data_IF_687383396877
#
_entry.id   IF_687383396877
#
_cell.length_a   1.000
_cell.length_b   1.000
_cell.length_c   1.000
_cell.angle_alpha   90.00
_cell.angle_beta   90.00
_cell.angle_gamma   90.00
#
_symmetry.space_group_name_H-M   'P 1'
#
loop_
_entity.id
_entity.type
_entity.pdbx_description
1 polymer ?
#
# COMPACT_ATOMS: atom_id res chain seq x y z
N UNK A 1 3.43 -23.86 31.91
CA UNK A 1 3.88 -22.38 31.01
C UNK A 1 2.37 -21.87 30.67
N UNK A 2 1.48 -21.23 31.63
CA UNK A 2 0.10 -20.99 31.31
C UNK A 2 0.08 -20.26 30.57
N UNK A 3 -0.46 -20.87 29.11
CA UNK A 3 -1.35 -19.54 27.91
C UNK A 3 -1.42 -18.46 28.66
N UNK A 4 -0.90 -17.15 28.88
CA UNK A 4 -1.77 -16.21 28.97
C UNK A 4 -3.03 -16.37 27.76
N UNK A 5 -4.02 -16.22 28.19
CA UNK A 5 -5.45 -15.69 27.56
C UNK A 5 -4.82 -14.19 26.99
N UNK A 6 -5.22 -13.97 25.58
CA UNK A 6 -5.16 -12.95 24.76
C UNK A 6 -6.03 -11.78 25.53
N UNK A 7 -5.49 -10.54 26.28
CA UNK A 7 -6.52 -10.00 26.62
C UNK A 7 -7.67 -9.06 25.79
N UNK A 8 -8.19 -9.57 25.34
CA UNK A 8 -9.12 -9.01 24.34
C UNK A 8 -9.62 -7.02 24.58
N UNK A 9 -9.22 -5.86 23.75
CA UNK A 9 -9.33 -5.06 24.39
C UNK A 9 -8.17 -3.58 23.85
N UNK A 10 -8.29 -3.13 24.52
CA UNK A 10 -6.93 -1.43 24.17
C UNK A 10 -5.51 -1.99 25.13
N UNK A 11 -5.72 -2.56 26.33
CA UNK A 11 -4.70 -2.80 26.82
C UNK A 11 -3.43 -4.32 26.06
N UNK A 12 -4.54 -4.96 25.81
CA UNK A 12 -4.21 -6.25 25.29
C UNK A 12 -3.33 -5.85 24.08
N UNK A 13 -4.10 -5.00 22.88
CA UNK A 13 -3.49 -4.74 22.07
C UNK A 13 -2.45 -3.96 22.49
N UNK A 14 -2.21 -2.89 23.18
CA UNK A 14 -1.10 -1.69 23.42
C UNK A 14 -0.02 -3.08 23.88
N UNK A 15 -0.34 -3.91 24.39
CA UNK A 15 0.77 -4.86 24.70
C UNK A 15 1.54 -5.93 23.58
N UNK A 16 0.56 -6.40 22.69
CA UNK A 16 1.18 -6.79 21.56
C UNK A 16 1.90 -5.94 20.99
N UNK A 17 1.41 -4.62 20.46
CA UNK A 17 1.87 -3.50 19.70
C UNK A 17 3.42 -3.14 20.38
N UNK A 18 3.20 -3.30 21.62
CA UNK A 18 4.96 -2.98 22.41
C UNK A 18 5.66 -4.05 22.28
N UNK A 19 5.41 -5.42 22.52
CA UNK A 19 5.92 -6.63 22.31
C UNK A 19 6.49 -6.82 20.81
N UNK A 20 5.99 -6.03 20.05
CA UNK A 20 6.28 -6.52 18.73
C UNK A 20 7.63 -4.95 18.03
N UNK A 21 7.55 -4.20 19.26
CA UNK A 21 8.66 -3.04 18.56
C UNK A 21 7.73 -1.60 17.88
N UNK A 22 6.37 -1.96 17.46
CA UNK A 22 5.84 -0.78 17.15
C UNK A 22 5.47 0.35 17.39
N UNK A 23 4.33 0.24 19.09
CA UNK A 23 4.84 1.36 19.87
C UNK A 23 5.62 1.55 20.77
N UNK A 24 6.01 2.94 20.27
CA UNK A 24 7.25 3.35 21.16
C UNK A 24 6.33 3.94 22.67
N UNK A 25 7.32 4.29 23.35
CA UNK A 25 6.65 4.96 24.43
C UNK A 25 6.29 6.27 24.46
N UNK A 26 6.51 7.02 23.77
CA UNK A 26 6.46 8.06 23.50
C UNK A 26 5.25 7.99 22.29
N UNK A 27 4.59 7.51 22.19
CA UNK A 27 3.07 7.06 21.39
C UNK A 27 2.42 6.68 22.53
N UNK A 28 2.86 5.70 23.29
CA UNK A 28 1.36 5.35 24.34
C UNK A 28 0.45 6.42 25.30
N UNK A 29 1.37 7.87 25.37
CA UNK A 29 0.04 8.74 25.77
C UNK A 29 -1.20 8.74 24.78
N UNK A 30 -0.48 9.02 23.48
CA UNK A 30 -1.28 9.16 22.40
C UNK A 30 -2.18 7.90 22.10
N UNK A 31 -1.82 6.61 22.23
CA UNK A 31 -2.51 5.46 21.88
C UNK A 31 -3.93 5.66 23.02
N UNK A 32 -3.64 6.02 24.36
CA UNK A 32 -4.74 5.88 25.33
C UNK A 32 -5.57 7.26 25.14
N UNK A 33 -5.39 8.37 24.61
CA UNK A 33 -5.82 9.60 24.80
C UNK A 33 -6.74 9.21 22.85
N UNK A 34 -6.59 8.59 22.53
CA UNK A 34 -7.33 8.72 20.92
C UNK A 34 -7.67 6.61 21.16
N UNK A 35 -8.75 6.35 21.70
CA UNK A 35 -8.87 4.97 21.31
C UNK A 35 -9.54 4.76 20.14
N UNK A 36 -9.36 3.42 19.22
CA UNK A 36 -9.20 2.81 17.76
C UNK A 36 -11.28 3.34 18.00
N UNK A 37 -11.88 2.81 18.97
CA UNK A 37 -13.40 2.22 18.68
C UNK A 37 -14.13 3.52 18.39
N UNK A 38 -13.28 4.92 19.12
CA UNK A 38 -13.94 6.32 18.90
C UNK A 38 -13.89 6.30 16.68
N UNK A 39 -13.18 5.80 16.02
CA UNK A 39 -13.42 5.68 15.23
C UNK A 39 -13.53 4.99 14.07
N UNK A 40 -13.85 3.76 14.39
CA UNK A 40 -14.34 2.77 14.14
C UNK A 40 -16.10 2.94 13.68
N UNK A 41 -16.54 2.48 12.74
CA UNK A 41 -17.98 2.57 12.21
C UNK A 41 -18.50 1.31 12.81
N UNK A 42 -20.13 1.16 12.96
CA UNK A 42 -20.38 0.21 13.86
C UNK A 42 -20.53 -0.67 12.77
N UNK A 43 -20.69 -1.05 11.17
CA UNK A 43 -20.20 -1.97 10.52
C UNK A 43 -18.84 -1.75 9.40
N UNK A 44 -17.79 -3.16 9.68
CA UNK A 44 -17.03 -2.97 9.19
C UNK A 44 -16.47 -4.53 8.58
N UNK A 45 -15.52 -4.86 7.92
CA UNK A 45 -15.15 -6.02 7.49
C UNK A 45 -13.75 -6.51 8.14
N UNK A 46 -13.72 -7.29 8.90
CA UNK A 46 -12.69 -7.23 9.49
C UNK A 46 -11.43 -7.93 8.03
N UNK A 47 -10.20 -7.85 8.46
CA UNK A 47 -9.12 -8.52 7.22
C UNK A 47 -8.80 -9.61 7.85
N UNK A 48 -8.45 -10.85 7.37
CA UNK A 48 -8.06 -12.14 7.11
C UNK A 48 -6.81 -12.01 7.84
N UNK A 49 -5.98 -12.84 8.59
CA UNK A 49 -4.58 -13.06 8.51
C UNK A 49 -4.29 -13.66 7.36
N UNK A 50 -2.92 -13.01 7.15
CA UNK A 50 -2.19 -13.89 6.02
C UNK A 50 -3.25 -13.71 4.58
N UNK A 51 -3.12 -12.54 4.33
CA UNK A 51 -3.44 -11.92 3.12
C UNK A 51 -3.93 -10.75 3.12
N UNK A 52 -5.02 -10.33 1.79
CA UNK A 52 -5.63 -9.37 1.45
C UNK A 52 -6.90 -8.88 0.90
N UNK A 53 -7.67 -10.14 2.18
CA UNK A 53 -8.73 -10.62 2.09
C UNK A 53 -9.69 -9.86 3.18
N UNK A 54 -11.02 -10.20 3.37
CA UNK A 54 -11.79 -9.55 4.32
C UNK A 54 -12.75 -10.59 4.51
N UNK A 55 -13.16 -10.72 5.91
CA UNK A 55 -14.33 -12.11 6.32
C UNK A 55 -15.69 -10.97 6.15
N UNK A 56 -16.57 -11.99 6.59
CA UNK A 56 -17.99 -11.37 6.71
C UNK A 56 -18.23 -9.74 7.49
N UNK A 57 -18.70 -9.38 7.35
CA UNK A 57 -19.25 -7.64 7.86
C UNK A 57 -19.53 -8.18 9.92
N UNK A 58 -19.42 -7.13 10.74
CA UNK A 58 -19.01 -7.85 12.10
C UNK A 58 -19.99 -5.87 12.15
N UNK A 59 -20.82 -6.06 12.89
CA UNK A 59 -21.98 -5.05 13.22
C UNK A 59 -21.76 -4.84 15.00
N UNK A 60 -21.96 -3.28 14.90
CA UNK A 60 -21.82 -3.06 16.88
C UNK A 60 -22.74 -3.43 17.44
N UNK A 61 -23.83 -3.08 16.78
CA UNK A 61 -25.46 -3.30 16.80
C UNK A 61 -26.19 -4.47 17.28
N UNK A 62 -25.43 -5.87 16.30
CA UNK A 62 -26.02 -6.77 16.48
C UNK A 62 -24.75 -7.62 17.36
N UNK A 63 -23.53 -7.55 16.95
CA UNK A 63 -22.61 -8.54 18.15
C UNK A 63 -21.60 -7.33 18.32
N UNK A 64 -22.02 -6.76 19.92
CA UNK A 64 -20.90 -5.71 19.86
C UNK A 64 -19.89 -5.95 20.46
N UNK A 65 -19.95 -7.65 21.06
CA UNK A 65 -18.72 -7.92 21.72
C UNK A 65 -17.47 -8.85 20.19
N UNK A 66 -18.32 -8.96 19.09
CA UNK A 66 -17.79 -9.35 17.61
C UNK A 66 -16.92 -8.05 17.26
N UNK A 67 -17.34 -6.74 17.46
CA UNK A 67 -17.25 -5.64 17.09
C UNK A 67 -16.00 -4.82 17.52
N UNK A 68 -16.05 -5.17 18.79
CA UNK A 68 -15.23 -4.90 20.06
C UNK A 68 -13.55 -5.73 20.03
N UNK A 69 -14.17 -6.77 19.69
CA UNK A 69 -12.89 -7.66 19.20
C UNK A 69 -11.75 -7.80 17.94
N UNK A 70 -12.73 -7.13 17.52
CA UNK A 70 -12.18 -6.63 15.45
C UNK A 70 -11.29 -5.28 15.89
N UNK A 71 -12.27 -4.15 16.50
CA UNK A 71 -11.07 -3.24 16.92
C UNK A 71 -9.97 -3.29 17.22
N UNK A 72 -9.93 -4.14 18.52
CA UNK A 72 -8.65 -4.13 19.38
C UNK A 72 -7.73 -5.39 18.59
N UNK A 73 -7.76 -6.02 17.76
CA UNK A 73 -7.33 -6.76 17.04
C UNK A 73 -6.11 -6.59 15.77
N UNK A 74 -4.64 -6.49 15.77
CA UNK A 74 -4.06 -6.50 14.96
C UNK A 74 -4.19 -7.01 13.26
N UNK A 75 -5.57 -6.03 13.45
CA UNK A 75 -5.54 -6.56 11.69
C UNK A 75 -6.56 -5.00 11.06
N UNK A 76 -6.20 -4.52 10.06
CA UNK A 76 -7.07 -3.57 8.89
C UNK A 76 -8.65 -4.41 8.98
N UNK A 77 -9.31 -3.19 9.45
CA UNK A 77 -10.67 -3.13 9.26
C UNK A 77 -11.39 -2.33 7.66
N UNK A 78 -11.96 -2.76 6.87
CA UNK A 78 -12.27 -2.40 5.61
C UNK A 78 -13.93 -1.66 6.17
N UNK A 79 -13.60 -0.42 5.89
CA UNK A 79 -15.20 0.62 6.11
C UNK A 79 -15.89 1.13 4.94
N UNK A 80 -14.90 1.11 4.05
CA UNK A 80 -16.22 1.02 2.90
C UNK A 80 -15.30 0.37 1.67
N UNK A 81 -16.60 -0.23 0.61
CA UNK A 81 -16.57 -0.10 -0.81
C UNK A 81 -16.79 0.42 -1.79
N UNK A 82 -16.06 0.21 -2.96
CA UNK A 82 -16.70 0.72 -4.13
C UNK A 82 -17.23 2.34 -4.33
N UNK A 83 -16.36 2.54 -4.14
CA UNK A 83 -16.26 4.28 -3.21
C UNK A 83 -17.46 4.53 -2.77
N UNK A 84 -18.15 4.32 -1.96
CA UNK A 84 -19.36 4.04 -1.46
C UNK A 84 -20.80 3.52 -1.86
N UNK A 85 -20.33 3.29 -3.19
CA UNK A 85 -21.48 2.37 -3.80
C UNK A 85 -22.06 1.24 -2.92
N UNK A 86 -21.63 0.16 -2.45
CA UNK A 86 -21.37 -0.90 -1.65
C UNK A 86 -21.93 -0.67 -0.48
N UNK A 87 -23.30 -1.30 -0.22
CA UNK A 87 -23.64 -1.09 1.32
C UNK A 87 -24.78 -2.61 2.10
N UNK A 88 -24.61 -3.62 0.81
CA UNK A 88 -24.87 -4.71 1.89
C UNK A 88 -23.88 -5.37 2.45
N UNK A 89 -24.08 -6.51 3.15
CA UNK A 89 -23.15 -7.50 4.04
C UNK A 89 -22.43 -7.93 3.46
N UNK A 90 -22.43 -8.66 2.28
CA UNK A 90 -21.57 -9.19 1.41
C UNK A 90 -19.99 -8.50 0.95
N UNK A 91 -18.93 -9.05 0.54
CA UNK A 91 -18.14 -8.19 0.31
C UNK A 91 -17.70 -7.36 -0.74
N UNK A 92 -17.72 -5.66 -1.00
CA UNK A 92 -17.52 -5.68 -2.60
C UNK A 92 -16.53 -5.91 -3.50
N UNK A 93 -16.55 -5.19 -4.65
CA UNK A 93 -15.70 -5.38 -5.43
C UNK A 93 -13.79 -5.30 -4.62
N UNK A 94 -14.34 -3.47 -4.94
CA UNK A 94 -12.43 -2.60 -4.30
C UNK A 94 -12.90 -2.16 -2.75
N UNK A 95 -12.14 -2.44 -2.51
CA UNK A 95 -12.32 -1.74 -1.08
C UNK A 95 -11.61 -0.50 -1.08
N UNK A 96 -12.05 0.43 -0.40
CA UNK A 96 -11.85 1.82 -0.75
C UNK A 96 -11.27 3.08 0.35
N UNK A 97 -11.78 2.42 1.72
CA UNK A 97 -11.85 3.23 2.92
C UNK A 97 -11.20 2.39 3.83
N UNK A 98 -10.65 2.26 5.03
CA UNK A 98 -10.49 1.11 5.70
C UNK A 98 -9.56 1.86 7.18
N UNK A 99 -10.20 1.60 8.46
CA UNK A 99 -9.27 1.82 9.70
C UNK A 99 -8.20 0.99 9.67
N UNK A 100 -7.23 1.07 8.97
CA UNK A 100 -5.53 0.80 8.79
C UNK A 100 -4.94 -0.54 9.93
N UNK A 101 -4.28 -1.28 9.84
CA UNK A 101 -3.97 -2.32 10.92
C UNK A 101 -3.29 -1.07 11.89
N UNK A 102 -2.96 -1.59 13.66
CA UNK A 102 -2.41 -0.92 14.41
C UNK A 102 -1.02 -1.13 14.04
N UNK A 103 -0.60 -2.40 14.06
CA UNK A 103 0.97 -2.36 13.80
C UNK A 103 1.62 -1.77 12.64
N UNK A 104 1.03 -1.32 11.78
CA UNK A 104 1.41 -0.67 10.66
C UNK A 104 1.19 0.95 10.87
N UNK A 105 0.08 1.53 11.81
CA UNK A 105 -0.33 2.62 12.45
C UNK A 105 1.30 3.28 12.99
N UNK A 106 1.59 2.31 13.52
CA UNK A 106 2.44 2.93 14.62
C UNK A 106 3.87 2.20 14.18
N UNK A 107 4.34 1.95 13.22
CA UNK A 107 5.08 1.28 12.67
C UNK A 107 5.81 2.43 11.52
N UNK A 108 4.37 3.08 11.09
CA UNK A 108 4.81 4.03 10.53
C UNK A 108 4.84 5.26 11.50
N UNK A 109 3.97 5.76 12.28
CA UNK A 109 4.49 6.62 13.31
C UNK A 109 5.69 6.99 13.89
N UNK A 110 6.34 5.49 14.25
CA UNK A 110 7.40 5.71 14.51
C UNK A 110 8.80 5.67 13.43
N UNK A 111 8.76 5.43 12.16
CA UNK A 111 9.47 5.98 10.78
C UNK A 111 9.39 7.44 10.55
N UNK A 112 8.34 7.97 10.92
CA UNK A 112 7.45 9.61 10.70
C UNK A 112 8.78 10.40 11.66
N UNK A 113 8.45 9.58 12.87
CA UNK A 113 9.49 10.28 14.00
C UNK A 113 9.20 12.37 14.09
N UNK A 114 8.01 11.94 14.50
CA UNK A 114 7.72 13.25 14.38
C UNK A 114 8.10 13.97 16.28
N UNK A 115 8.23 14.72 16.25
CA UNK A 115 8.87 15.93 17.38
C UNK A 115 7.69 16.80 17.58
N UNK A 116 8.34 17.60 18.99
CA UNK A 116 6.96 18.35 19.99
C UNK A 116 7.23 19.68 18.48
N UNK A 117 6.09 20.19 18.29
CA UNK A 117 6.30 21.93 17.74
C UNK A 117 6.44 21.65 16.22
N UNK A 118 6.44 20.30 15.63
CA UNK A 118 6.56 19.85 13.57
C UNK A 118 5.04 20.25 13.63
N UNK A 119 4.72 20.16 12.30
CA UNK A 119 3.89 20.15 11.59
C UNK A 119 3.73 19.06 10.90
N UNK A 120 2.43 18.60 10.73
CA UNK A 120 2.18 17.37 9.85
C UNK A 120 1.04 17.41 9.03
N UNK A 121 1.49 17.00 8.19
CA UNK A 121 0.19 16.46 6.82
C UNK A 121 0.46 15.29 6.82
N UNK A 122 -1.60 14.83 6.85
CA UNK A 122 -1.69 13.45 6.62
C UNK A 122 -2.38 13.77 4.88
N UNK A 123 -1.86 12.43 4.37
CA UNK A 123 -2.90 11.99 3.31
C UNK A 123 -3.41 10.82 3.10
N UNK A 124 -5.23 10.91 3.05
CA UNK A 124 -5.38 9.71 3.50
C UNK A 124 -6.22 9.72 4.42
N UNK A 125 -7.19 10.63 5.14
CA UNK A 125 -8.07 10.80 6.76
C UNK A 125 -8.69 9.61 6.91
N UNK A 126 -9.50 8.97 5.81
CA UNK A 126 -10.72 8.24 6.08
C UNK A 126 -10.93 7.78 7.64
N UNK A 127 -11.04 7.51 8.29
CA UNK A 127 -11.66 7.25 9.79
C UNK A 127 -11.53 8.13 10.63
N UNK A 128 -10.17 9.00 10.31
CA UNK A 128 -9.32 9.94 11.08
C UNK A 128 -8.69 9.49 12.12
N UNK A 129 -8.50 8.17 12.47
CA UNK A 129 -7.76 7.48 14.04
C UNK A 129 -6.22 7.73 14.10
N UNK A 130 -5.62 8.15 12.72
CA UNK A 130 -3.81 8.23 12.81
C UNK A 130 -3.89 9.86 12.53
N UNK A 131 -5.09 10.68 12.40
CA UNK A 131 -5.07 12.10 12.43
C UNK A 131 -5.35 12.50 13.47
N UNK A 132 -6.00 11.70 14.31
CA UNK A 132 -6.23 12.05 15.68
C UNK A 132 -5.33 11.31 16.60
N UNK A 133 -4.10 10.39 16.14
CA UNK A 133 -2.66 10.34 17.28
C UNK A 133 -1.90 11.39 16.71
N UNK A 134 -1.62 11.78 15.52
CA UNK A 134 -0.71 13.12 15.68
C UNK A 134 -1.07 13.96 15.92
N UNK A 135 -3.21 14.65 16.08
CA UNK A 135 -3.24 15.81 17.07
C UNK A 135 -3.10 15.74 18.38
N UNK A 136 -3.27 14.21 18.78
CA UNK A 136 -2.70 14.52 20.12
C UNK A 136 -1.56 14.78 20.26
N UNK A 137 -0.60 14.43 19.67
CA UNK A 137 0.85 14.32 19.79
C UNK A 137 1.55 15.32 19.40
N UNK A 138 1.15 16.63 18.48
CA UNK A 138 1.74 17.92 18.33
C UNK A 138 0.65 18.89 18.59
N UNK A 139 -0.26 18.27 18.95
CA UNK A 139 -1.76 19.59 18.72
C UNK A 139 -2.30 19.74 17.55
N UNK A 140 -3.35 20.08 17.24
CA UNK A 140 -4.70 20.14 16.49
C UNK A 140 -4.47 20.92 15.19
N UNK A 141 -4.11 21.91 15.70
CA UNK A 141 -2.99 23.22 14.87
C UNK A 141 -1.79 23.20 14.35
N UNK A 142 -1.29 21.84 14.75
CA UNK A 142 0.03 21.49 13.67
C UNK A 142 -0.21 20.35 13.01
N UNK A 143 -1.75 19.93 12.34
CA UNK A 143 -2.40 18.46 11.79
C UNK A 143 -2.80 19.40 11.11
N UNK A 144 -2.62 18.93 9.44
CA UNK A 144 -3.60 19.17 8.24
C UNK A 144 -3.84 17.08 7.73
N UNK A 145 -5.20 17.16 7.58
CA UNK A 145 -5.08 15.91 6.85
C UNK A 145 -6.04 15.95 5.77
N UNK A 146 -5.81 15.73 4.40
CA UNK A 146 -6.44 15.64 3.67
C UNK A 146 -7.26 13.84 2.93
N UNK A 147 -8.34 14.34 2.64
CA UNK A 147 -9.05 13.43 2.02
C UNK A 147 -10.35 13.59 0.91
N UNK A 148 -10.21 12.69 -0.13
CA UNK A 148 -10.68 12.72 -1.52
C UNK A 148 -12.49 12.37 -1.38
N UNK A 149 -13.06 11.62 -0.19
CA UNK A 149 -14.49 11.15 0.04
C UNK A 149 -14.96 12.37 0.72
N UNK A 150 -15.83 13.35 0.29
CA UNK A 150 -16.13 14.07 1.29
C UNK A 150 -17.19 13.74 2.22
N UNK A 151 -18.18 12.21 1.77
CA UNK A 151 -18.82 11.85 2.98
C UNK A 151 -17.43 11.02 4.13
N UNK A 152 -16.45 10.44 3.78
CA UNK A 152 -15.68 9.96 4.68
C UNK A 152 -14.49 10.74 5.55
N UNK A 153 -14.74 12.22 4.81
CA UNK A 153 -13.86 13.32 5.42
C UNK A 153 -15.05 13.80 6.88
N UNK A 154 -16.17 13.83 6.37
CA UNK A 154 -17.63 14.42 7.07
C UNK A 154 -17.18 13.19 8.42
N UNK A 155 -17.50 12.27 7.69
CA UNK A 155 -17.10 10.86 9.17
C UNK A 155 -15.86 11.22 10.32
N UNK A 156 -15.00 11.19 9.33
CA UNK A 156 -13.45 11.47 10.19
C UNK A 156 -13.78 12.62 11.10
N UNK A 157 -14.47 14.13 10.42
CA UNK A 157 -14.01 15.05 11.03
C UNK A 157 -15.22 15.07 12.44
N UNK A 158 -16.13 14.21 12.69
CA UNK A 158 -17.09 13.70 13.74
C UNK A 158 -16.59 13.17 14.79
N UNK A 159 -15.79 12.05 14.33
CA UNK A 159 -15.33 11.54 15.22
C UNK A 159 -14.09 11.81 15.65
N UNK A 160 -13.09 12.90 14.98
CA UNK A 160 -11.92 13.78 15.48
C UNK A 160 -13.23 14.83 16.86
N UNK A 161 -13.70 15.74 16.13
CA UNK A 161 -14.77 16.22 17.13
C UNK A 161 -15.28 15.59 18.46
N UNK A 162 -15.70 14.52 18.13
CA UNK A 162 -16.35 13.89 19.59
C UNK A 162 -15.05 12.81 21.02
N UNK A 163 -13.62 12.83 19.32
CA UNK A 163 -12.95 13.09 20.40
C UNK A 163 -11.80 14.26 20.93
N UNK A 164 -12.53 15.25 20.84
CA UNK A 164 -12.25 16.44 21.56
C UNK A 164 -10.92 17.37 20.64
N UNK A 165 -10.60 16.72 19.44
CA UNK A 165 -9.29 16.65 18.60
C UNK A 165 -10.17 17.91 17.40
N UNK A 166 -9.37 18.54 16.91
CA UNK A 166 -9.51 19.86 15.94
C UNK A 166 -8.80 20.09 15.20
N UNK A 167 -7.86 18.75 14.20
CA UNK A 167 -6.85 19.51 12.77
C UNK A 167 -7.90 19.92 11.79
N UNK A 168 -7.55 20.42 10.88
CA UNK A 168 -7.61 20.33 9.88
C UNK A 168 -8.21 20.02 9.08
N UNK A 169 -9.25 19.49 8.52
CA UNK A 169 -9.78 18.27 7.77
C UNK A 169 -9.96 18.75 6.35
N UNK A 170 -9.28 18.44 5.24
CA UNK A 170 -9.43 19.05 4.18
C UNK A 170 -10.33 18.18 2.60
N UNK A 171 -11.43 18.45 2.20
CA UNK A 171 -11.80 17.39 0.99
C UNK A 171 -10.68 18.15 0.19
N UNK A 172 -9.78 17.22 -0.16
CA UNK A 172 -9.52 17.30 -2.06
C UNK A 172 -8.83 16.36 -2.51
N UNK A 173 -7.61 16.86 -3.59
CA UNK A 173 -7.12 15.74 -4.24
C UNK A 173 -5.69 15.19 -3.49
N UNK A 174 -5.19 14.47 -2.82
CA UNK A 174 -3.86 13.93 -1.78
C UNK A 174 -2.88 14.33 -2.21
N UNK A 175 -2.59 14.45 -3.96
CA UNK A 175 -1.42 15.01 -4.83
C UNK A 175 -1.25 15.97 -5.11
N UNK A 176 -2.22 17.21 -4.31
CA UNK A 176 -2.01 18.40 -4.60
C UNK A 176 -1.27 18.96 -2.83
N UNK A 177 -0.95 17.99 -1.97
CA UNK A 177 -1.03 18.37 -0.80
C UNK A 177 -2.14 19.90 -0.04
N UNK A 178 -1.82 20.39 0.97
CA UNK A 178 -2.49 21.50 1.44
C UNK A 178 -1.61 22.77 1.34
N UNK A 179 -1.49 23.39 0.44
CA UNK A 179 -0.08 24.58 0.44
C UNK A 179 -0.60 25.64 1.39
N UNK A 180 -2.07 25.66 1.75
CA UNK A 180 -2.81 26.54 2.73
C UNK A 180 -2.07 26.42 4.32
N UNK A 181 -1.09 25.36 4.33
CA UNK A 181 -0.40 24.83 6.03
C UNK A 181 0.47 24.43 5.99
N UNK A 182 1.66 24.55 4.40
CA UNK A 182 3.00 24.93 4.08
C UNK A 182 3.74 25.72 4.93
N UNK A 183 4.81 25.38 5.26
CA UNK A 183 5.96 24.28 5.11
C UNK A 183 5.05 23.36 6.26
N UNK A 184 5.27 21.79 5.88
CA UNK A 184 5.48 20.86 6.88
C UNK A 184 7.04 20.56 7.16
N UNK A 185 6.72 19.95 8.74
CA UNK A 185 8.18 18.93 8.62
C UNK A 185 7.95 17.76 8.25
N UNK A 186 6.39 16.76 8.17
CA UNK A 186 6.16 15.72 8.36
C UNK A 186 4.90 15.42 7.29
N UNK A 187 5.72 14.82 5.85
CA UNK A 187 4.11 14.55 5.51
C UNK A 187 4.06 12.77 5.60
N UNK A 188 2.85 11.85 5.64
CA UNK A 188 2.33 10.66 5.84
C UNK A 188 1.03 10.73 4.62
N UNK A 189 1.60 10.02 4.45
CA UNK A 189 0.49 9.14 3.42
C UNK A 189 0.05 7.99 3.99
N UNK A 190 -1.45 7.64 4.11
CA UNK A 190 -2.11 6.36 4.89
C UNK A 190 -2.77 5.84 3.08
N UNK A 191 -2.47 6.15 2.36
CA UNK A 191 -2.60 5.23 0.58
C UNK A 191 -1.38 5.07 -0.17
N UNK A 192 -1.75 4.24 -0.73
CA UNK A 192 -0.65 3.75 -1.73
C UNK A 192 -0.69 4.58 -2.89
N UNK A 193 0.59 4.95 -3.06
CA UNK A 193 1.00 5.66 -4.58
C UNK A 193 2.03 5.28 -5.60
N UNK A 194 1.57 5.46 -6.39
CA UNK A 194 2.70 5.11 -7.60
C UNK A 194 3.84 6.01 -8.13
N UNK A 195 4.16 7.18 -7.66
CA UNK A 195 4.59 8.46 -7.67
C UNK A 195 4.60 9.16 -6.50
N UNK A 196 5.72 9.91 -5.78
CA UNK A 196 5.90 10.85 -4.86
C UNK A 196 5.77 12.39 -5.57
N UNK A 197 4.33 12.65 -4.83
CA UNK A 197 4.05 13.57 -6.23
C UNK A 197 4.78 15.04 -5.63
N UNK A 198 5.35 15.82 -6.77
CA UNK A 198 6.11 16.90 -6.60
C UNK A 198 5.88 18.09 -5.76
N UNK A 199 4.37 18.12 -5.41
CA UNK A 199 3.46 19.04 -4.18
C UNK A 199 4.04 18.64 -2.64
N UNK A 200 4.14 17.41 -2.51
CA UNK A 200 4.72 17.14 -1.33
C UNK A 200 6.41 17.74 -1.11
N UNK A 201 7.04 17.15 -1.70
CA UNK A 201 8.89 18.01 -1.48
C UNK A 201 8.21 19.73 -2.01
N UNK A 202 8.23 20.08 -2.60
CA UNK A 202 8.06 21.35 -2.38
C UNK A 202 7.18 22.18 -1.49
N UNK A 203 5.88 21.27 -0.49
CA UNK A 203 5.20 21.89 0.72
C UNK A 203 6.28 21.41 1.82
N UNK A 204 7.49 20.72 1.89
CA UNK A 204 8.05 19.98 2.77
C UNK A 204 9.65 20.61 3.20
N UNK A 205 10.07 21.29 4.41
CA UNK A 205 10.81 21.79 4.65
C UNK A 205 12.51 20.61 4.21
N UNK A 206 13.56 21.54 3.89
CA UNK A 206 14.30 20.59 3.96
C UNK A 206 15.52 20.08 5.33
N UNK A 207 15.36 18.74 5.12
CA UNK A 207 15.41 17.75 6.57
C UNK A 207 13.92 16.92 7.15
N UNK A 208 13.40 17.67 6.29
CA UNK A 208 11.76 17.30 6.51
C UNK A 208 11.61 15.90 5.95
N UNK A 209 10.63 14.80 6.34
CA UNK A 209 10.50 13.46 5.98
C UNK A 209 8.85 13.30 5.11
N UNK A 210 9.05 12.69 3.93
CA UNK A 210 8.15 12.01 3.38
C UNK A 210 7.72 10.47 3.71
N UNK A 211 6.70 10.22 3.78
CA UNK A 211 6.55 8.61 4.57
C UNK A 211 5.37 8.44 3.76
N UNK A 212 5.13 6.99 3.03
CA UNK A 212 4.08 6.51 2.06
C UNK A 212 4.34 4.89 1.44
N UNK A 213 3.20 4.37 1.62
CA UNK A 213 3.22 3.26 0.82
C UNK A 213 3.29 3.27 -0.03
N UNK A 214 4.73 2.94 -1.52
CA UNK A 214 4.69 3.30 -2.81
C UNK A 214 4.60 1.43 -3.68
N UNK A 215 3.85 2.13 -4.87
CA UNK A 215 3.57 0.41 -5.68
C UNK A 215 3.76 0.42 -6.71
N UNK A 216 4.95 0.17 -7.62
CA UNK A 216 4.56 -0.05 -9.12
C UNK A 216 3.65 -0.84 -9.63
N UNK A 217 2.97 -0.51 -10.70
CA UNK A 217 1.65 -1.73 -11.47
C UNK A 217 2.25 -3.11 -11.12
N UNK A 218 3.28 -3.38 -11.50
CA UNK A 218 4.00 -5.12 -10.81
C UNK A 218 3.10 -5.78 -9.44
N UNK A 219 3.02 -4.57 -8.50
CA UNK A 219 2.71 -5.39 -7.64
C UNK A 219 4.23 -5.04 -5.83
N UNK A 220 4.05 -5.63 -4.97
CA UNK A 220 5.23 -5.60 -4.47
C UNK A 220 5.48 -4.07 -3.27
N UNK A 221 4.18 -3.58 -2.89
CA UNK A 221 3.86 -2.49 -2.25
C UNK A 221 5.30 -2.43 -0.66
N UNK A 222 5.89 -1.35 -1.03
CA UNK A 222 6.11 -1.05 0.02
C UNK A 222 6.56 0.07 1.08
N UNK A 223 6.47 0.92 1.61
CA UNK A 223 6.96 2.05 2.68
C UNK A 223 8.15 2.54 2.34
N UNK A 224 8.31 3.87 2.00
CA UNK A 224 8.78 4.61 1.26
C UNK A 224 9.51 5.65 2.55
N UNK A 225 10.53 5.96 2.82
CA UNK A 225 10.82 7.13 3.79
C UNK A 225 12.16 8.13 3.10
N UNK A 226 12.02 9.21 2.68
CA UNK A 226 12.63 10.36 2.17
C UNK A 226 12.58 11.08 2.71
N UNK A 227 13.81 11.77 2.81
CA UNK A 227 14.29 13.19 3.40
C UNK A 227 14.46 13.80 1.98
N UNK A 228 13.85 15.63 2.21
CA UNK A 228 13.84 16.25 1.57
C UNK A 228 15.15 17.17 1.71
N UNK A 229 15.98 17.42 0.81
CA UNK A 229 16.93 18.42 0.50
C UNK A 229 16.70 19.29 -1.10
N UNK A 230 16.02 20.54 -0.71
CA UNK A 230 15.79 21.34 -1.51
C UNK A 230 14.54 21.06 -2.67
N UNK A 231 14.52 20.56 -4.06
CA UNK A 231 13.63 20.40 -4.35
C UNK A 231 13.92 18.70 -5.04
N UNK A 232 14.56 17.98 -4.13
CA UNK A 232 15.10 16.43 -4.11
C UNK A 232 14.62 15.87 -2.52
N UNK A 233 14.35 14.74 -2.81
CA UNK A 233 13.88 13.90 -1.79
C UNK A 233 14.79 12.46 -1.98
N UNK A 234 15.11 11.80 -1.26
CA UNK A 234 15.82 10.69 -0.73
C UNK A 234 15.83 10.36 0.50
N UNK A 235 15.65 8.63 0.29
CA UNK A 235 15.72 7.57 1.60
C UNK A 235 15.12 6.21 0.89
N UNK A 236 15.46 5.19 2.01
CA UNK A 236 15.36 3.95 2.10
C UNK A 236 13.67 3.60 1.95
N UNK A 237 13.43 2.43 1.15
CA UNK A 237 12.43 1.68 1.75
C UNK A 237 12.39 1.05 3.28
N UNK A 238 11.44 0.16 3.76
CA UNK A 238 11.36 0.24 5.43
C UNK A 238 10.83 -1.13 5.90
N UNK A 239 9.54 -1.25 4.84
CA UNK A 239 9.45 -2.87 5.03
C UNK A 239 7.95 -2.93 4.00
N UNK A 240 7.72 -4.28 3.85
CA UNK A 240 6.02 -4.11 2.86
C UNK A 240 4.78 -4.00 3.71
N UNK A 241 4.27 -3.36 2.13
CA UNK A 241 2.99 -2.82 3.18
C UNK A 241 1.78 -2.93 2.33
N UNK A 242 0.44 -3.11 2.58
CA UNK A 242 -0.27 -3.53 1.56
C UNK A 242 -1.65 -2.59 2.09
N UNK A 243 -1.49 -0.60 1.16
CA UNK A 243 -2.74 -0.36 1.63
C UNK A 243 -3.72 0.29 0.04
N UNK A 244 -4.69 0.62 0.61
CA UNK A 244 -5.49 0.78 -0.91
C UNK A 244 -5.31 2.32 -1.94
N UNK A 245 -5.09 1.64 -2.62
CA UNK A 245 -4.28 2.91 -3.93
C UNK A 245 -5.11 4.42 -3.80
N UNK A 246 -3.94 5.33 -3.71
CA UNK A 246 -4.82 6.56 -4.20
C UNK A 246 -5.77 6.82 -5.10
N UNK A 247 -7.07 7.20 -4.87
CA UNK A 247 -7.84 7.12 -5.88
C UNK A 247 -7.65 7.81 -7.62
N UNK A 248 -6.31 8.61 -7.44
CA UNK A 248 -6.36 9.52 -9.04
C UNK A 248 -5.04 8.94 -9.30
N UNK A 249 -4.11 7.59 -8.35
CA UNK A 249 -3.34 7.02 -9.01
C UNK A 249 -3.87 5.68 -8.98
N UNK A 250 -5.41 5.12 -9.19
CA UNK A 250 -5.77 3.88 -9.58
C UNK A 250 -5.26 3.58 -11.65
N UNK A 251 -5.02 2.86 -11.70
CA UNK A 251 -4.97 2.59 -13.33
C UNK A 251 -6.18 1.72 -13.56
N UNK A 252 -6.92 2.14 -15.28
CA UNK A 252 -7.58 1.56 -15.49
C UNK A 252 -6.79 0.48 -16.49
N UNK A 253 -6.88 -0.45 -16.24
CA UNK A 253 -6.35 -1.82 -17.16
C UNK A 253 -7.25 -2.12 -18.59
N UNK A 254 -6.57 -1.86 -19.11
CA UNK A 254 -7.42 -2.82 -20.45
C UNK A 254 -8.22 -4.41 -20.19
N UNK A 255 -9.13 -4.70 -20.92
CA UNK A 255 -9.64 -6.11 -20.41
C UNK A 255 -8.64 -6.77 -21.05
N UNK A 256 -8.96 -8.42 -20.71
CA UNK A 256 -7.54 -9.13 -21.86
C UNK A 256 -8.19 -9.18 -22.98
N UNK A 257 -8.76 -9.26 -23.91
CA UNK A 257 -8.82 -9.56 -25.43
C UNK A 257 -8.77 -8.20 -26.35
N UNK A 258 -8.33 -7.54 -25.19
CA UNK A 258 -8.28 -5.87 -26.22
C UNK A 258 -6.82 -6.03 -26.20
N UNK A 259 -6.04 -6.59 -25.57
CA UNK A 259 -4.72 -6.86 -25.92
C UNK A 259 -4.66 -8.16 -26.84
N UNK A 260 -5.45 -9.47 -26.97
CA UNK A 260 -5.63 -10.48 -27.78
C UNK A 260 -6.25 -9.83 -29.24
N UNK A 261 -6.95 -8.40 -29.55
CA UNK A 261 -7.38 -7.75 -30.44
C UNK A 261 -8.29 -8.51 -30.87
N UNK A 262 -9.33 -9.32 -30.03
CA UNK A 262 -10.45 -10.42 -30.35
C UNK A 262 -10.01 -11.59 -31.05
N UNK A 263 -8.48 -11.86 -31.53
CA UNK A 263 -7.99 -12.96 -32.06
C UNK A 263 -7.96 -14.20 -30.79
N UNK A 264 -8.13 -15.45 -31.56
CA UNK A 264 -7.91 -17.03 -30.78
C UNK A 264 -6.65 -16.90 -30.24
N UNK A 265 -6.54 -17.43 -28.73
CA UNK A 265 -5.09 -17.95 -28.61
C UNK A 265 -4.77 -18.52 -29.29
N UNK A 266 -3.10 -18.42 -30.03
CA UNK A 266 -2.32 -17.51 -29.31
C UNK A 266 -2.38 -16.24 -29.41
N UNK A 267 -3.30 -15.59 -30.76
CA UNK A 267 -3.36 -14.93 -31.04
C UNK A 267 -2.21 -14.43 -32.21
N UNK A 268 -1.01 -13.25 -32.29
CA UNK A 268 0.25 -13.26 -32.51
C UNK A 268 1.19 -13.39 -31.57
N UNK A 269 0.79 -14.00 -30.92
CA UNK A 269 2.28 -14.43 -29.98
C UNK A 269 3.24 -15.31 -30.64
N UNK A 270 4.27 -15.23 -29.80
CA UNK A 270 5.73 -15.90 -29.88
C UNK A 270 5.72 -16.78 -29.30
N UNK A 271 5.59 -18.35 -29.39
CA UNK A 271 6.09 -19.14 -28.45
C UNK A 271 7.46 -19.58 -27.93
N UNK A 272 7.69 -19.79 -26.62
CA UNK A 272 9.37 -20.23 -26.42
C UNK A 272 8.71 -21.03 -25.01
N UNK A 273 9.86 -21.40 -24.26
CA UNK A 273 9.85 -22.18 -23.03
C UNK A 273 11.01 -21.28 -22.07
N UNK A 274 10.18 -20.68 -20.57
CA UNK A 274 11.33 -20.71 -19.59
C UNK A 274 11.48 -21.39 -18.43
N UNK A 275 12.98 -21.45 -17.87
CA UNK A 275 12.69 -22.70 -16.61
C UNK A 275 12.45 -21.43 -15.33
N UNK A 276 12.23 -20.34 -15.32
CA UNK A 276 11.91 -19.54 -14.17
C UNK A 276 10.20 -19.49 -13.79
N UNK A 277 9.42 -20.44 -13.00
CA UNK A 277 8.57 -20.49 -12.32
C UNK A 277 7.85 -19.36 -12.67
N UNK A 278 6.51 -19.15 -12.63
CA UNK A 278 5.93 -18.10 -12.44
C UNK A 278 5.19 -18.16 -11.24
N UNK A 279 4.96 -19.03 -10.83
CA UNK A 279 4.85 -18.99 -9.58
C UNK A 279 6.13 -18.25 -8.39
N UNK A 280 7.36 -18.47 -8.75
CA UNK A 280 8.09 -17.47 -8.32
C UNK A 280 8.34 -16.38 -8.14
N UNK A 281 7.78 -15.72 -9.35
CA UNK A 281 7.24 -14.00 -9.73
C UNK A 281 6.43 -13.09 -8.94
N UNK A 282 5.77 -14.16 -7.91
CA UNK A 282 4.59 -13.55 -7.46
C UNK A 282 4.89 -13.50 -5.29
N UNK A 283 5.92 -13.90 -5.31
CA UNK A 283 6.30 -13.28 -4.59
C UNK A 283 6.43 -11.85 -3.68
N UNK A 284 6.10 -11.17 -2.65
CA UNK A 284 6.18 -9.73 -2.82
C UNK A 284 7.05 -8.67 -3.13
N UNK A 285 8.21 -9.41 -2.62
CA UNK A 285 9.44 -8.95 -2.63
C UNK A 285 10.00 -8.88 -4.12
N UNK A 286 9.17 -10.37 -4.43
CA UNK A 286 9.76 -10.41 -6.05
C UNK A 286 9.20 -9.31 -7.20
N UNK A 287 8.02 -9.38 -6.65
CA UNK A 287 7.04 -8.63 -7.37
C UNK A 287 7.60 -6.70 -7.73
N UNK A 288 7.99 -6.24 -6.31
CA UNK A 288 8.42 -4.94 -5.90
C UNK A 288 9.63 -5.04 -7.31
N UNK A 289 10.96 -5.88 -6.75
CA UNK A 289 12.54 -6.14 -7.52
C UNK A 289 11.85 -6.09 -9.21
N UNK A 290 10.95 -6.82 -9.77
CA UNK A 290 10.56 -6.37 -10.76
C UNK A 290 9.63 -5.34 -11.36
N UNK A 291 8.78 -4.50 -10.54
CA UNK A 291 8.02 -3.79 -10.52
C UNK A 291 9.43 -2.37 -10.79
N UNK A 292 9.62 -2.48 -9.79
CA UNK A 292 11.03 -1.30 -10.30
C UNK A 292 12.02 -1.15 -11.30
N UNK A 293 11.93 -2.39 -11.77
CA UNK A 293 12.89 -2.50 -13.21
C UNK A 293 11.79 -2.52 -14.37
N UNK A 294 10.66 -2.88 -14.67
CA UNK A 294 10.09 -3.53 -15.70
C UNK A 294 8.81 -2.36 -15.54
N UNK A 295 9.00 -0.95 -15.59
CA UNK A 295 7.78 -0.09 -15.29
C UNK A 295 6.68 0.01 -16.50
N UNK A 296 5.34 -0.25 -15.90
CA UNK A 296 4.13 0.24 -16.84
C UNK A 296 3.76 -1.07 -16.81
N UNK A 297 4.41 -2.79 -16.02
CA UNK A 297 3.70 -3.70 -16.37
C UNK A 297 2.78 -4.20 -15.05
N UNK A 298 2.01 -4.63 -15.29
CA UNK A 298 1.14 -5.38 -14.28
C UNK A 298 0.48 -6.98 -14.71
N UNK A 299 0.19 -7.57 -14.09
CA UNK A 299 -0.34 -9.24 -14.10
C UNK A 299 -1.68 -9.36 -13.67
N UNK A 300 -2.48 -10.42 -14.19
CA UNK A 300 -3.01 -11.23 -13.82
C UNK A 300 -2.98 -12.82 -13.91
N UNK A 301 -3.48 -13.74 -13.08
CA UNK A 301 -3.84 -14.89 -13.28
C UNK A 301 -5.03 -15.48 -13.83
N UNK A 302 -5.08 -16.80 -14.72
CA UNK A 302 -6.31 -17.19 -14.76
C UNK A 302 -6.38 -18.77 -14.79
N UNK A 303 -7.04 -19.29 -13.95
CA UNK A 303 -7.13 -20.60 -13.32
C UNK A 303 -7.34 -21.41 -14.68
N UNK A 304 -6.94 -22.18 -15.06
CA UNK A 304 -7.15 -22.93 -16.27
C UNK A 304 -8.43 -24.17 -16.25
N UNK A 305 -8.71 -24.99 -14.76
CA UNK A 305 -9.40 -25.76 -14.94
C UNK A 305 -9.72 -26.42 -13.24
N UNK A 306 -11.13 -26.82 -13.53
CA UNK A 306 -11.62 -27.30 -11.97
C UNK A 306 -10.88 -29.05 -11.61
N UNK A 307 -10.28 -29.42 -12.52
CA UNK A 307 -9.52 -30.54 -12.89
C UNK A 307 -8.45 -30.54 -12.01
N UNK A 308 -7.88 -29.53 -11.95
CA UNK A 308 -6.19 -29.30 -11.92
C UNK A 308 -5.91 -27.38 -11.30
N UNK A 309 -6.70 -27.56 -9.80
CA UNK A 309 -7.01 -25.95 -9.17
C UNK A 309 -5.44 -25.37 -9.15
N UNK A 310 -4.68 -25.89 -9.33
CA UNK A 310 -3.12 -25.58 -8.83
C UNK A 310 -2.97 -25.26 -10.30
N UNK A 311 -3.08 -25.56 -11.59
CA UNK A 311 -2.48 -24.64 -12.19
C UNK A 311 -3.03 -23.32 -12.86
N UNK A 312 -2.04 -22.42 -13.86
CA UNK A 312 -2.57 -21.44 -14.03
C UNK A 312 -1.51 -20.67 -14.87
N UNK A 313 -2.68 -19.73 -15.94
CA UNK A 313 -1.73 -18.92 -17.00
C UNK A 313 -1.29 -17.40 -15.95
N UNK A 314 0.02 -17.07 -15.90
CA UNK A 314 0.11 -15.79 -15.80
C UNK A 314 -0.28 -15.04 -16.70
N UNK A 315 -0.68 -14.26 -16.96
CA UNK A 315 -0.59 -13.00 -17.64
C UNK A 315 0.01 -11.78 -17.35
N UNK A 316 1.06 -11.26 -18.13
CA UNK A 316 1.74 -9.81 -18.07
C UNK A 316 1.40 -9.08 -19.32
N UNK A 317 1.02 -7.85 -18.77
CA UNK A 317 0.71 -6.92 -19.69
C UNK A 317 1.15 -5.67 -19.41
N UNK A 318 1.50 -4.90 -20.38
CA UNK A 318 1.91 -3.34 -20.61
C UNK A 318 0.72 -2.34 -20.55
N UNK A 319 0.40 -0.96 -19.19
CA UNK A 319 0.06 -0.03 -19.66
C UNK A 319 -0.03 0.77 -20.85
N UNK A 320 0.88 1.29 -20.99
CA UNK A 320 1.39 2.10 -22.15
C UNK A 320 1.10 1.14 -23.48
N UNK A 321 1.13 -0.02 -23.97
CA UNK A 321 1.19 -0.27 -25.31
C UNK A 321 0.40 -1.81 -25.59
N UNK A 322 0.24 -2.09 -26.70
CA UNK A 322 -0.30 -3.53 -26.83
C UNK A 322 0.70 -4.82 -26.44
N UNK A 323 1.83 -4.84 -25.80
CA UNK A 323 2.57 -5.88 -25.11
C UNK A 323 1.93 -6.63 -24.42
N UNK A 324 2.29 -7.98 -24.43
CA UNK A 324 1.69 -8.76 -23.38
C UNK A 324 2.31 -10.16 -23.45
N UNK A 325 2.60 -11.28 -22.63
CA UNK A 325 3.04 -12.26 -22.16
C UNK A 325 2.02 -13.08 -21.47
N UNK A 326 2.22 -14.32 -21.73
CA UNK A 326 1.67 -15.34 -21.01
C UNK A 326 2.50 -16.36 -20.37
N UNK A 327 2.79 -16.90 -19.40
CA UNK A 327 3.35 -17.88 -18.72
C UNK A 327 2.72 -19.02 -17.65
N UNK A 328 2.42 -20.45 -18.91
CA UNK A 328 1.47 -21.16 -18.47
C UNK A 328 2.66 -22.28 -16.87
N UNK A 329 1.92 -22.26 -15.70
CA UNK A 329 2.40 -22.52 -14.76
C UNK A 329 1.35 -24.51 -14.47
N UNK A 330 2.56 -24.91 -14.25
CA UNK A 330 1.90 -26.34 -13.70
C UNK A 330 2.75 -26.63 -12.64
N UNK A 331 1.98 -27.40 -11.71
CA UNK A 331 2.78 -27.90 -10.07
C UNK A 331 3.71 -29.34 -10.38
N UNK A 332 5.33 -29.00 -10.15
CA UNK A 332 6.31 -30.05 -10.54
C UNK A 332 6.88 -29.88 -11.83
N UNK A 333 6.84 -29.17 -12.49
CA UNK A 333 7.11 -28.92 -13.72
C UNK A 333 8.22 -27.92 -13.54
N UNK A 334 9.65 -28.08 -14.54
CA UNK A 334 10.80 -27.59 -14.43
C UNK A 334 11.15 -25.96 -15.63
N UNK A 335 10.01 -26.72 -16.87
CA UNK A 335 9.84 -25.85 -17.78
C UNK A 335 8.70 -25.34 -17.91
N UNK A 336 8.32 -24.33 -18.79
CA UNK A 336 6.68 -23.53 -18.32
C UNK A 336 7.18 -22.81 -19.95
N UNK A 337 5.59 -23.56 -20.24
CA UNK A 337 5.33 -22.73 -21.70
C UNK A 337 4.99 -20.85 -21.81
N UNK A 338 5.68 -20.53 -22.72
CA UNK A 338 5.62 -18.72 -22.63
C UNK A 338 5.03 -18.05 -23.85
N UNK A 339 4.24 -17.50 -24.11
CA UNK A 339 3.74 -16.82 -24.86
C UNK A 339 4.12 -15.59 -24.80
N UNK A 340 4.54 -14.43 -26.12
CA UNK A 340 4.38 -13.32 -25.91
C UNK A 340 3.78 -12.35 -27.21
N UNK A 341 3.53 -10.85 -26.92
CA UNK A 341 3.88 -10.22 -28.34
C UNK A 341 3.76 -9.20 -28.07
N UNK A 342 3.72 -8.36 -28.95
CA UNK A 342 4.03 -6.75 -28.68
C UNK A 342 5.44 -6.12 -28.72
N UNK A 343 5.85 -4.66 -29.01
CA UNK A 343 6.89 -3.78 -29.06
C UNK A 343 8.09 -4.20 -27.61
N UNK A 344 7.19 -4.81 -26.82
CA UNK A 344 8.15 -5.97 -25.46
C UNK A 344 7.75 -6.79 -25.20
N UNK A 345 8.87 -7.46 -25.06
CA UNK A 345 9.17 -8.99 -24.12
C UNK A 345 8.74 -8.92 -22.95
N UNK A 346 7.79 -8.96 -22.68
CA UNK A 346 7.57 -8.50 -20.70
C UNK A 346 7.80 -10.18 -20.12
N UNK A 347 7.43 -10.81 -20.64
CA UNK A 347 8.17 -11.84 -20.08
C UNK A 347 9.83 -12.00 -19.82
N UNK A 348 10.66 -11.81 -21.04
CA UNK A 348 11.94 -11.31 -21.09
C UNK A 348 12.48 -10.46 -20.07
N UNK A 349 11.63 -9.31 -19.93
CA UNK A 349 12.01 -8.54 -19.00
C UNK A 349 11.90 -8.72 -17.58
N UNK A 350 10.91 -9.53 -17.34
CA UNK A 350 10.66 -9.90 -15.71
C UNK A 350 11.59 -11.15 -15.64
N UNK A 351 11.87 -12.23 -16.56
CA UNK A 351 13.31 -13.02 -15.68
C UNK A 351 14.51 -12.09 -16.12
N UNK A 352 14.79 -11.45 -17.04
CA UNK A 352 16.27 -10.67 -16.35
C UNK A 352 16.08 -9.51 -15.77
N UNK A 353 14.91 -9.22 -14.87
CA UNK A 353 14.95 -8.67 -13.59
C UNK A 353 14.61 -9.12 -12.57
N UNK A 354 14.22 -10.24 -12.20
CA UNK A 354 14.48 -11.59 -11.64
C UNK A 354 15.76 -12.58 -11.35
N UNK A 355 16.43 -12.13 -12.51
CA UNK A 355 18.06 -12.93 -12.52
C UNK A 355 18.64 -11.74 -11.43
N UNK A 356 18.70 -10.93 -12.12
CA UNK A 356 19.01 -9.59 -11.43
C UNK A 356 19.21 -8.82 -9.94
N UNK A 357 17.86 -9.40 -9.80
CA UNK A 357 17.34 -9.45 -8.25
C UNK A 357 18.14 -10.82 -7.29
N UNK A 358 18.36 -11.84 -7.90
CA UNK A 358 18.86 -12.90 -7.60
C UNK A 358 20.40 -12.99 -7.61
N UNK A 359 21.11 -12.04 -8.43
CA UNK A 359 22.59 -11.78 -8.59
C UNK A 359 22.90 -10.60 -7.37
N UNK A 360 21.93 -10.18 -7.45
CA UNK A 360 22.21 -8.96 -5.81
C UNK A 360 22.42 -9.96 -4.75
N UNK A 361 21.79 -10.93 -4.57
CA UNK A 361 22.13 -11.86 -3.57
C UNK A 361 20.59 -11.98 -2.58
N UNK A 362 19.57 -11.88 -3.90
CA UNK A 362 17.93 -11.90 -3.10
C UNK A 362 18.11 -10.51 -2.18
N UNK A 363 18.31 -9.25 -2.21
CA UNK A 363 18.08 -8.16 -1.48
C UNK A 363 16.33 -8.00 -0.84
N UNK A 364 16.48 -7.89 0.28
CA UNK A 364 14.64 -7.38 1.06
C UNK A 364 14.73 -6.24 0.89
N UNK A 365 13.46 -5.53 0.81
CA UNK A 365 12.50 -4.24 0.39
C UNK A 365 14.00 -2.93 1.24
N UNK A 366 14.31 -3.22 2.27
CA UNK A 366 15.20 -1.77 3.30
C UNK A 366 16.86 -1.94 2.68
N UNK A 367 17.27 -2.64 1.76
CA UNK A 367 18.30 -2.54 0.49
C UNK A 367 18.31 -1.66 -0.49
N UNK A 368 16.71 -1.32 -0.82
CA UNK A 368 16.35 -0.43 -1.82
C UNK A 368 16.10 0.66 -1.17
N UNK A 369 16.18 1.93 -2.49
CA UNK A 369 15.29 3.27 -1.58
C UNK A 369 15.17 4.22 -3.01
N UNK A 370 14.79 5.14 -3.27
CA UNK A 370 14.23 5.82 -4.16
C UNK A 370 15.00 7.36 -3.84
N UNK A 371 14.87 8.14 -4.87
CA UNK A 371 15.41 9.32 -4.90
C UNK A 371 14.44 10.20 -5.83
N UNK A 372 13.79 11.27 -6.20
CA UNK A 372 13.14 11.64 -6.64
C UNK A 372 13.66 13.05 -6.58
N UNK A 373 13.09 13.69 -8.18
CA UNK A 373 13.83 14.92 -8.33
C UNK A 373 12.60 15.51 -9.20
N UNK A 374 13.53 16.65 -10.01
CA UNK A 374 12.52 17.41 -11.15
C UNK A 374 12.79 16.37 -12.39
N UNK A 375 14.11 15.34 -12.53
CA UNK A 375 13.98 14.37 -13.56
C UNK A 375 13.19 13.11 -13.71
N UNK A 376 12.47 13.25 -12.59
CA UNK A 376 11.60 11.75 -11.89
C UNK A 376 11.99 11.02 -11.05
N UNK A 377 11.79 9.83 -10.75
CA UNK A 377 12.07 9.00 -9.60
C UNK A 377 13.46 8.10 -9.87
N UNK A 378 13.88 7.48 -9.19
CA UNK A 378 15.43 6.78 -9.33
C UNK A 378 15.17 6.05 -8.56
N UNK A 379 15.16 4.36 -8.67
CA UNK A 379 15.25 3.33 -7.11
C UNK A 379 16.40 3.15 -7.66
N UNK A 380 17.21 2.95 -6.56
CA UNK A 380 18.52 2.43 -5.73
C UNK A 380 18.78 1.46 -5.08
N UNK A 381 20.15 -0.16 -4.87
CA UNK A 381 20.25 -0.71 -3.93
C UNK A 381 21.52 -0.56 -3.65
N UNK A 382 21.12 -0.37 -2.25
CA UNK A 382 22.56 0.01 -0.82
C UNK A 382 22.85 1.44 -0.96
N UNK A 383 22.57 1.83 -2.09
CA UNK A 383 23.20 3.89 -1.75
C UNK A 383 22.91 4.23 -3.16
N UNK A 384 22.24 5.87 -3.32
CA UNK A 384 21.91 6.49 -4.46
C UNK A 384 22.68 6.34 -5.88
N UNK A 385 23.70 6.01 -5.50
CA UNK A 385 25.13 5.56 -6.62
C UNK A 385 24.79 4.51 -7.58
N UNK A 386 24.28 3.69 -6.86
CA UNK A 386 23.85 2.30 -7.57
C UNK A 386 22.16 1.75 -8.38
N UNK A 387 22.26 2.57 -9.25
CA UNK A 387 20.83 2.35 -9.79
C UNK A 387 19.91 1.08 -9.91
N UNK A 388 18.93 0.74 -9.90
CA UNK A 388 18.44 -0.49 -9.97
C UNK A 388 18.62 -0.16 -11.79
N UNK A 389 18.44 -0.86 -12.55
CA UNK A 389 18.67 -1.25 -13.82
C UNK A 389 16.99 -0.73 -14.77
N UNK A 390 16.83 -0.19 -15.06
CA UNK A 390 15.54 0.05 -15.96
C UNK A 390 15.40 -1.30 -17.09
N UNK A 391 14.66 -2.07 -17.70
CA UNK A 391 13.65 -2.53 -18.39
C UNK A 391 13.35 -1.45 -19.21
N UNK A 392 13.99 -1.32 -20.44
CA UNK A 392 13.38 -0.87 -21.64
C UNK A 392 13.90 -1.29 -22.63
N UNK A 393 12.84 -1.68 -23.77
CA UNK A 393 13.10 -2.44 -25.15
C UNK A 393 14.50 -1.98 -25.67
#
# INVERSE_FOLDING_TARGET
MTARKEEVGPSGLASALVEAGALQSDWLPSYRAVPRDMFVPARVWPGIPAGTEQSHVVDRDTDPDAWLKAVYSDIPLTTQWDDGQHTADEIGTMPTSSNSRPLMVFSMLADLDVRDGQRALEIGTGTGWNAGLLSHRLGGENVVSVEFDAEVAKGASENLRNAGLSPLVIVGDGRLGYAGGAPYDRVIATCSIGEVPRAWIEQTVTGGVILAPWAALYGGEAIVRLTVDGETASGPFTRPSAFMRLRQHRADFPAHDTYLKGVAWPADGIRSTSALSPASVRDWVVQFAIGLQVPGAFWSVERSDEENPEAYTLWTYDADSDSWASADYEPGADSFEVVQSGPRKLWDETEAAYRWWVGQGRPDFERFGLTVSSEGERAWLDSPGNLVPLRSA
#
